data_IF_526882097314
#
_entry.id   IF_526882097314
#
_cell.length_a   1.000
_cell.length_b   1.000
_cell.length_c   1.000
_cell.angle_alpha   90.00
_cell.angle_beta   90.00
_cell.angle_gamma   90.00
#
_symmetry.space_group_name_H-M   'P 1'
#
loop_
_entity.id
_entity.type
_entity.pdbx_description
1 polymer ?
#
# COMPACT_ATOMS: atom_id res chain seq x y z
N UNK A 1 -0.46 -3.49 -13.47
CA UNK A 1 1.12 -4.22 -13.75
C UNK A 1 1.00 -5.47 -12.49
N UNK A 2 0.05 -6.09 -12.71
CA UNK A 2 0.27 -7.72 -11.81
C UNK A 2 1.29 -8.22 -12.77
N UNK A 3 1.55 -9.15 -11.89
CA UNK A 3 3.05 -10.03 -12.24
C UNK A 3 4.04 -9.21 -12.33
N UNK A 4 4.36 -8.02 -12.60
CA UNK A 4 5.25 -7.25 -13.28
C UNK A 4 6.42 -7.26 -11.87
N UNK A 5 7.08 -8.52 -11.81
CA UNK A 5 8.55 -8.82 -11.32
C UNK A 5 10.09 -7.97 -11.37
N UNK A 6 9.55 -7.17 -12.42
CA UNK A 6 10.57 -6.13 -13.14
C UNK A 6 10.47 -4.93 -12.23
N UNK A 7 9.37 -4.74 -11.90
CA UNK A 7 9.41 -3.41 -11.46
C UNK A 7 9.49 -2.97 -10.29
N UNK A 8 10.50 -1.73 -10.35
CA UNK A 8 11.31 -1.88 -8.88
C UNK A 8 10.52 -1.07 -8.28
N UNK A 9 9.85 0.33 -8.52
CA UNK A 9 9.70 1.79 -8.18
C UNK A 9 8.21 2.54 -8.97
N UNK A 10 6.87 2.85 -8.18
CA UNK A 10 6.27 3.35 -8.59
C UNK A 10 5.82 4.46 -8.42
N UNK A 11 5.85 5.51 -8.85
CA UNK A 11 5.34 7.13 -8.57
C UNK A 11 3.71 6.51 -9.33
N UNK A 12 2.61 6.91 -8.14
CA UNK A 12 1.08 7.04 -8.60
C UNK A 12 1.20 8.55 -8.74
N UNK A 13 0.34 8.83 -9.81
CA UNK A 13 0.25 10.15 -10.07
C UNK A 13 -0.34 10.89 -9.29
N UNK A 14 0.09 12.40 -8.90
CA UNK A 14 -0.72 13.22 -7.60
C UNK A 14 -2.27 13.82 -7.93
N UNK A 15 -2.93 13.36 -9.18
CA UNK A 15 -4.23 13.11 -9.48
C UNK A 15 -5.13 11.86 -9.40
N UNK A 16 -4.99 10.82 -8.81
CA UNK A 16 -5.11 9.75 -8.56
C UNK A 16 -5.61 9.75 -7.16
N UNK A 17 -7.09 9.17 -7.50
CA UNK A 17 -7.94 9.21 -6.46
C UNK A 17 -8.07 8.24 -5.48
N UNK A 18 -7.74 6.85 -6.78
CA UNK A 18 -7.48 5.44 -6.32
C UNK A 18 -7.24 4.91 -6.98
N UNK A 19 -6.49 3.51 -5.89
CA UNK A 19 -5.40 2.08 -7.02
C UNK A 19 -7.10 1.13 -7.16
N UNK A 20 -6.54 0.94 -8.19
CA UNK A 20 -7.65 -0.27 -8.68
C UNK A 20 -7.09 -1.51 -7.64
N UNK A 21 -8.07 -2.73 -7.80
CA UNK A 21 -7.93 -3.89 -7.33
C UNK A 21 -6.61 -4.72 -8.04
N UNK A 22 -5.91 -5.44 -7.15
CA UNK A 22 -4.61 -6.10 -7.92
C UNK A 22 -3.98 -5.19 -8.93
N UNK A 23 -3.26 -3.67 -8.68
CA UNK A 23 -2.87 -3.20 -9.90
C UNK A 23 -1.43 -3.42 -9.99
N UNK A 24 -0.56 -3.64 -8.93
CA UNK A 24 0.73 -3.94 -8.32
C UNK A 24 0.80 -5.31 -7.52
N UNK A 25 -0.52 -6.20 -7.84
CA UNK A 25 -0.27 -7.74 -7.45
C UNK A 25 1.20 -8.64 -7.87
N UNK A 26 1.76 -9.25 -7.07
CA UNK A 26 2.59 -9.75 -6.91
C UNK A 26 3.82 -9.14 -7.90
N UNK A 27 4.38 -7.86 -7.72
CA UNK A 27 5.09 -7.16 -7.87
C UNK A 27 6.56 -7.29 -7.15
N UNK A 28 6.66 -8.61 -7.37
CA UNK A 28 8.07 -8.90 -6.27
C UNK A 28 9.25 -8.13 -5.98
N UNK A 29 9.62 -7.43 -7.31
CA UNK A 29 10.80 -6.56 -7.31
C UNK A 29 10.43 -5.24 -6.80
N UNK A 30 9.09 -4.96 -6.53
CA UNK A 30 8.80 -3.49 -6.60
C UNK A 30 9.09 -3.17 -5.06
N UNK A 31 10.14 -2.03 -4.72
CA UNK A 31 10.80 -1.89 -3.29
C UNK A 31 9.90 -0.33 -2.69
N UNK A 32 9.65 0.17 -3.51
CA UNK A 32 9.41 1.61 -3.08
C UNK A 32 7.88 2.06 -4.23
N UNK A 33 7.40 2.73 -3.08
CA UNK A 33 5.77 2.55 -3.90
C UNK A 33 5.60 4.34 -3.29
N UNK A 34 5.41 5.54 -4.08
CA UNK A 34 5.22 6.64 -3.59
C UNK A 34 3.11 6.83 -3.95
N UNK A 35 2.37 6.81 -2.86
CA UNK A 35 1.00 6.86 -2.98
C UNK A 35 0.94 8.44 -2.41
N UNK A 36 0.27 9.26 -3.54
CA UNK A 36 -0.10 10.68 -3.11
C UNK A 36 -1.24 11.02 -1.97
N UNK A 37 -1.09 11.79 -1.22
CA UNK A 37 -2.36 12.21 -0.49
C UNK A 37 -3.51 12.28 -1.22
N UNK A 38 -3.90 12.43 -2.35
CA UNK A 38 -5.13 12.16 -2.86
C UNK A 38 -5.70 10.96 -3.45
N UNK A 39 -5.15 9.70 -2.74
CA UNK A 39 -5.94 8.27 -3.40
C UNK A 39 -6.65 8.66 -1.43
N UNK A 40 -7.89 8.44 -1.74
CA UNK A 40 -8.97 7.97 -1.21
C UNK A 40 -9.40 6.34 -1.10
N UNK A 41 -9.41 5.71 -2.39
CA UNK A 41 -9.48 4.41 -2.18
C UNK A 41 -8.43 3.40 -2.67
N UNK A 42 -8.05 2.11 -1.51
CA UNK A 42 -7.18 1.63 -3.03
C UNK A 42 -7.68 -0.09 -2.93
N UNK A 43 -7.99 -0.46 -3.87
CA UNK A 43 -8.74 -2.10 -3.68
C UNK A 43 -7.93 -2.85 -3.53
N UNK A 44 -8.92 -3.89 -3.38
CA UNK A 44 -8.53 -5.59 -2.88
C UNK A 44 -7.24 -5.82 -3.52
N UNK A 45 -6.09 -6.53 -3.04
CA UNK A 45 -5.50 -6.96 -3.32
C UNK A 45 -4.41 -6.43 -3.76
N UNK A 46 -4.58 -4.83 -4.39
CA UNK A 46 -3.59 -4.37 -4.61
C UNK A 46 -1.90 -4.38 -5.15
N UNK A 47 -1.56 -4.31 -3.50
CA UNK A 47 -0.14 -5.01 -3.55
C UNK A 47 0.02 -6.23 -2.89
N UNK A 48 -0.35 -7.36 -2.94
CA UNK A 48 -0.86 -8.15 -2.38
C UNK A 48 0.65 -8.82 -3.20
N UNK A 49 1.31 -9.64 -2.26
CA UNK A 49 2.80 -10.49 -2.65
C UNK A 49 3.30 -9.75 -3.58
N UNK A 50 3.57 -8.05 -3.20
CA UNK A 50 4.80 -7.47 -3.63
C UNK A 50 5.98 -7.80 -2.19
N UNK A 51 6.71 -8.77 -2.05
CA UNK A 51 7.89 -9.56 -1.30
C UNK A 51 9.08 -8.28 -1.07
N UNK A 52 9.20 -7.60 -2.41
CA UNK A 52 10.44 -6.42 -2.05
C UNK A 52 10.29 -5.33 -1.27
N UNK A 53 8.41 -4.66 -1.07
CA UNK A 53 8.14 -4.00 -0.52
C UNK A 53 8.72 -3.78 1.16
N UNK A 54 9.85 -2.86 1.45
CA UNK A 54 9.66 -2.80 2.82
C UNK A 54 8.97 -1.41 3.85
N UNK A 55 9.16 -0.25 2.62
CA UNK A 55 8.23 0.57 3.24
C UNK A 55 7.10 0.99 2.57
N UNK A 56 5.61 1.59 3.09
CA UNK A 56 4.83 2.37 2.14
C UNK A 56 4.44 3.38 3.28
N UNK A 57 4.27 4.32 2.51
CA UNK A 57 3.36 5.89 3.22
C UNK A 57 1.81 5.07 2.76
N UNK A 58 1.01 4.99 3.59
CA UNK A 58 -0.53 4.53 3.48
C UNK A 58 -0.97 6.12 3.53
N UNK A 59 -1.33 6.95 3.05
CA UNK A 59 -2.53 8.27 3.18
C UNK A 59 -2.99 8.91 3.96
N UNK A 60 -3.65 9.46 5.20
CA UNK A 60 -4.40 9.46 5.97
C UNK A 60 -5.68 9.87 5.37
N UNK A 61 -5.79 10.26 4.05
CA UNK A 61 -7.14 10.47 3.03
C UNK A 61 -7.63 9.29 2.69
N UNK A 62 -6.42 7.62 2.54
CA UNK A 62 -7.28 6.76 2.18
C UNK A 62 -8.28 5.88 3.35
N UNK A 63 -9.36 6.27 2.92
CA UNK A 63 -10.75 6.03 4.09
C UNK A 63 -11.25 4.72 3.01
N UNK A 64 -10.86 4.32 2.35
CA UNK A 64 -11.57 3.03 1.83
C UNK A 64 -10.50 2.10 1.51
N UNK A 65 -10.15 1.21 2.07
CA UNK A 65 -9.42 0.06 2.08
C UNK A 65 -9.40 -1.12 1.69
N UNK A 66 -9.30 -1.54 0.43
CA UNK A 66 -9.82 -2.94 0.25
C UNK A 66 -8.97 -4.32 1.06
N UNK A 67 -9.61 -5.49 0.95
CA UNK A 67 -9.49 -6.74 1.69
C UNK A 67 -7.53 -7.16 0.91
N UNK A 68 -6.82 -7.78 1.67
CA UNK A 68 -5.60 -8.01 1.42
C UNK A 68 -4.76 -7.37 0.70
N UNK A 69 -4.75 -5.89 1.12
CA UNK A 69 -3.82 -5.08 -0.41
C UNK A 69 -2.67 -5.34 0.53
N UNK A 70 -2.27 -5.58 1.34
CA UNK A 70 -0.45 -6.11 1.47
C UNK A 70 -0.25 -7.43 2.32
N UNK A 71 -1.38 -8.27 1.58
CA UNK A 71 -1.38 -9.60 2.03
C UNK A 71 -0.53 -10.15 1.27
N UNK A 72 0.59 -11.19 2.42
CA UNK A 72 1.92 -11.61 1.49
C UNK A 72 3.34 -10.45 1.70
N UNK A 73 3.19 -9.73 1.60
CA UNK A 73 4.31 -8.84 1.74
C UNK A 73 5.06 -8.82 3.25
N UNK A 74 5.88 -9.88 3.18
CA UNK A 74 6.51 -10.42 4.18
C UNK A 74 7.53 -9.36 4.85
N UNK A 75 8.38 -8.05 4.22
CA UNK A 75 8.99 -7.11 5.24
C UNK A 75 8.90 -5.71 5.39
N UNK A 76 7.54 -5.62 5.17
CA UNK A 76 6.53 -4.54 4.98
C UNK A 76 6.70 -3.93 6.59
N UNK A 77 6.79 -2.22 6.43
CA UNK A 77 6.47 -1.76 7.58
C UNK A 77 5.93 -0.56 7.03
N UNK A 78 4.53 -0.33 7.30
CA UNK A 78 3.61 1.43 7.07
C UNK A 78 3.75 2.55 8.02
N UNK A 79 3.87 3.39 7.38
CA UNK A 79 3.75 4.69 8.00
C UNK A 79 2.52 5.23 8.09
N UNK A 80 1.77 5.55 8.54
CA UNK A 80 0.46 6.25 8.68
C UNK A 80 -0.11 7.08 9.98
N UNK A 81 -0.80 7.64 10.38
CA UNK A 81 -1.24 8.41 11.19
C UNK A 81 -2.20 8.22 12.49
N UNK A 82 -1.51 7.31 13.62
CA UNK A 82 -2.83 7.12 14.63
C UNK A 82 -4.08 7.47 14.13
N UNK A 83 -5.14 5.94 14.51
CA UNK A 83 -6.17 6.64 14.71
C UNK A 83 -6.66 6.26 13.13
N UNK A 84 -6.42 6.83 11.74
CA UNK A 84 -6.61 6.66 10.78
C UNK A 84 -7.64 5.33 10.61
N UNK A 85 -7.80 5.78 9.05
CA UNK A 85 -8.61 4.22 8.56
C UNK A 85 -7.50 3.40 8.19
N UNK A 86 -5.82 3.87 7.36
CA UNK A 86 -4.64 3.69 7.52
C UNK A 86 -4.41 2.78 8.44
N UNK A 87 -4.30 3.38 10.23
CA UNK A 87 -3.93 2.65 10.90
C UNK A 87 -4.78 1.61 11.57
N UNK A 88 -5.94 1.86 11.56
CA UNK A 88 -6.95 0.87 11.92
C UNK A 88 -6.58 -0.56 10.80
N UNK A 89 -6.41 -0.60 9.62
CA UNK A 89 -6.29 -1.13 8.17
C UNK A 89 -4.91 -2.11 8.80
N UNK A 90 -3.62 -1.48 9.39
CA UNK A 90 -2.43 -1.91 9.33
C UNK A 90 -2.56 -2.96 11.02
N UNK A 91 -3.40 -2.64 11.80
CA UNK A 91 -3.96 -3.10 13.28
C UNK A 91 -4.40 -4.19 12.84
N UNK A 92 -5.53 -4.43 12.17
CA UNK A 92 -6.25 -5.26 11.87
C UNK A 92 -5.70 -6.45 10.63
N UNK A 93 -4.63 -6.24 10.03
CA UNK A 93 -3.84 -7.34 9.28
C UNK A 93 -2.35 -7.28 10.26
N UNK A 94 -2.54 -7.08 11.16
CA UNK A 94 -0.93 -7.28 11.65
C UNK A 94 0.53 -6.69 11.13
N UNK A 95 0.48 -5.70 10.56
CA UNK A 95 1.37 -4.74 9.37
C UNK A 95 1.89 -4.10 10.77
N UNK A 96 3.23 -4.31 10.50
CA UNK A 96 4.12 -3.43 11.32
C UNK A 96 3.95 -1.91 10.97
N UNK A 97 3.53 -1.00 11.82
CA UNK A 97 3.52 0.41 12.36
C UNK A 97 4.80 1.21 12.45
N UNK A 98 5.32 2.51 11.72
CA UNK A 98 5.99 3.31 12.83
C UNK A 98 4.50 4.76 12.48
N UNK A 99 4.55 5.80 13.61
CA UNK A 99 4.10 6.30 14.06
C UNK A 99 4.52 7.90 13.19
N UNK A 100 3.86 8.73 12.49
CA UNK A 100 4.01 10.21 11.96
C UNK A 100 3.40 11.02 13.04
N UNK A 101 4.84 11.42 13.68
CA UNK A 101 4.66 12.64 14.77
C UNK A 101 4.54 14.08 14.28
#
# INVERSE_FOLDING_TARGET
>A
FEGCTGLTSVIISDSATWIESRAFKDCTGLSLVNIPDSVIEIGDEAFEGCTGLALVNIPDSATEIGRRVFYGCTGITAVCMPGSCAWKYCEDNGIQVKEIG
#
